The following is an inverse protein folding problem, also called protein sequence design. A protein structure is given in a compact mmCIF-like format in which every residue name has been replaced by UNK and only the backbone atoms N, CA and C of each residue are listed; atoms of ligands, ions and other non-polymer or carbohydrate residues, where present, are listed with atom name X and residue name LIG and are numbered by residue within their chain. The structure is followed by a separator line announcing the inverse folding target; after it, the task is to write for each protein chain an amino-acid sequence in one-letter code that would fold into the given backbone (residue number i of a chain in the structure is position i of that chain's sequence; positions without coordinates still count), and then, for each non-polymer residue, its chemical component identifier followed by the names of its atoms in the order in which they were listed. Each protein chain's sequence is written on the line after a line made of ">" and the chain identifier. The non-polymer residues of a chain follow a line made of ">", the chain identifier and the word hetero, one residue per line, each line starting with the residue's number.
data_IF_457813568449
#
_entry.id   IF_457813568449
#
_cell.length_a   1.000
_cell.length_b   1.000
_cell.length_c   1.000
_cell.angle_alpha   90.00
_cell.angle_beta   90.00
_cell.angle_gamma   90.00
#
_symmetry.space_group_name_H-M   'P 1'
#
loop_
_entity.id
_entity.type
_entity.pdbx_description
1 polymer ?
#
# COMPACT_ATOMS: atom_id res chain seq x y z
N UNK A 1 -10.09 -14.04 10.93
CA UNK A 1 -8.93 -14.24 11.61
C UNK A 1 -8.15 -13.93 10.90
N UNK A 2 -7.67 -12.55 11.34
CA UNK A 2 -6.23 -12.26 10.28
C UNK A 2 -5.16 -12.61 10.67
N UNK A 3 -4.08 -13.37 9.34
CA UNK A 3 -3.46 -13.91 9.46
C UNK A 3 -2.13 -12.56 10.30
N UNK A 4 -1.70 -12.45 11.24
CA UNK A 4 -0.92 -11.77 11.79
C UNK A 4 0.68 -11.69 10.48
N UNK A 5 0.81 -13.22 10.50
CA UNK A 5 2.33 -12.57 9.66
C UNK A 5 2.01 -11.96 8.19
N UNK A 6 0.71 -12.02 7.50
CA UNK A 6 0.61 -11.19 6.19
C UNK A 6 -0.04 -9.66 6.06
N UNK A 7 -0.35 -9.55 7.07
CA UNK A 7 -0.10 -8.13 8.11
C UNK A 7 0.86 -7.35 8.01
N UNK A 8 1.64 -8.23 8.69
CA UNK A 8 3.18 -7.68 8.96
C UNK A 8 3.63 -7.62 7.73
N UNK A 9 3.62 -8.78 6.98
CA UNK A 9 4.50 -8.77 5.87
C UNK A 9 3.96 -7.85 4.88
N UNK A 10 3.07 -7.20 4.20
CA UNK A 10 2.06 -6.20 3.97
C UNK A 10 2.46 -5.00 4.15
N UNK A 11 2.33 -4.98 6.08
CA UNK A 11 2.55 -3.62 6.17
C UNK A 11 4.21 -3.02 6.52
N UNK A 12 4.58 -4.06 6.53
CA UNK A 12 6.51 -3.69 6.03
C UNK A 12 6.67 -3.14 4.43
N UNK A 13 6.05 -3.96 3.54
CA UNK A 13 6.34 -3.29 2.50
C UNK A 13 5.30 -2.20 1.94
N UNK A 14 4.80 -1.99 2.64
CA UNK A 14 4.08 -0.79 2.62
C UNK A 14 4.50 0.68 3.06
N UNK A 15 5.39 0.41 4.26
CA UNK A 15 6.07 1.23 5.22
C UNK A 15 7.30 1.36 4.02
N UNK A 16 7.92 0.40 3.59
CA UNK A 16 9.27 0.20 3.23
C UNK A 16 9.08 1.05 1.82
N UNK A 17 7.89 0.92 0.80
CA UNK A 17 7.78 1.48 -0.63
C UNK A 17 7.24 2.89 -0.20
N UNK A 18 6.67 3.54 1.13
CA UNK A 18 6.77 4.55 1.11
C UNK A 18 7.25 5.63 1.56
N UNK A 19 8.46 4.63 2.00
CA UNK A 19 9.86 5.53 2.37
C UNK A 19 10.87 5.60 1.23
N UNK A 20 10.71 4.57 0.10
CA UNK A 20 11.22 4.70 -1.09
C UNK A 20 11.03 5.74 -1.91
N UNK A 21 9.41 6.08 -1.81
CA UNK A 21 9.04 7.03 -2.48
C UNK A 21 9.85 8.44 -2.11
N UNK A 22 10.02 8.56 -1.07
CA UNK A 22 10.20 10.12 -0.30
C UNK A 22 11.89 10.01 -0.28
N UNK A 23 12.48 9.18 -0.56
CA UNK A 23 14.03 8.85 -0.72
C UNK A 23 14.27 9.37 -1.84
N UNK A 24 13.88 8.42 -2.73
CA UNK A 24 14.36 8.48 -4.37
C UNK A 24 14.29 9.26 -5.26
N UNK A 25 15.29 9.55 -5.46
CA UNK A 25 15.96 11.13 -6.38
C UNK A 25 14.86 11.09 -7.82
N UNK A 26 14.73 10.10 -8.44
CA UNK A 26 13.81 9.87 -9.53
C UNK A 26 12.29 9.93 -9.48
N UNK A 27 11.71 11.10 -9.93
CA UNK A 27 10.44 11.21 -9.98
C UNK A 27 9.62 9.98 -10.75
N UNK A 28 9.99 9.45 -11.80
CA UNK A 28 9.43 8.19 -12.09
C UNK A 28 9.47 7.21 -10.90
N UNK A 29 10.14 6.63 -10.82
CA UNK A 29 10.73 5.57 -9.58
C UNK A 29 9.69 6.11 -8.35
N UNK A 30 9.82 7.22 -7.99
CA UNK A 30 8.91 7.50 -6.57
C UNK A 30 7.59 6.88 -7.06
N UNK A 31 6.58 7.11 -8.27
CA UNK A 31 5.61 7.19 -9.00
C UNK A 31 5.47 5.88 -8.52
N UNK A 32 6.25 4.48 -9.19
CA UNK A 32 6.13 3.00 -8.67
C UNK A 32 5.90 3.29 -7.96
N UNK A 33 6.76 2.92 -6.52
CA UNK A 33 6.77 3.27 -5.34
C UNK A 33 5.58 3.98 -4.11
N UNK A 34 4.87 5.09 -4.72
CA UNK A 34 3.40 5.24 -4.44
C UNK A 34 2.37 4.61 -4.92
N UNK A 35 2.53 3.82 -6.09
CA UNK A 35 1.34 2.69 -6.61
C UNK A 35 1.46 1.71 -5.69
N UNK A 36 2.65 1.18 -5.47
CA UNK A 36 3.02 0.14 -4.35
C UNK A 36 2.70 0.21 -2.91
N UNK A 37 2.86 1.38 -2.43
CA UNK A 37 2.63 1.77 -1.45
C UNK A 37 1.01 2.00 -1.22
N UNK A 38 -0.04 2.44 -2.07
CA UNK A 38 -1.23 2.28 -1.95
C UNK A 38 -1.86 1.40 -2.13
N UNK A 39 -1.38 0.46 -3.18
CA UNK A 39 -1.63 -1.06 -3.21
C UNK A 39 -1.41 -1.89 -1.79
N UNK A 40 -0.69 -1.32 -0.81
CA UNK A 40 -0.10 -2.17 0.23
C UNK A 40 -1.05 -1.61 1.14
N UNK A 41 -1.78 -0.66 1.18
CA UNK A 41 -2.99 0.52 2.10
C UNK A 41 -4.23 -0.60 1.81
N UNK A 42 -4.60 -0.66 0.19
CA UNK A 42 -5.43 -1.44 0.00
C UNK A 42 -5.82 -3.11 0.77
N UNK A 43 -4.71 -3.19 0.61
CA UNK A 43 -4.31 -4.95 0.77
C UNK A 43 -4.52 -5.08 2.76
N UNK A 44 -3.96 -4.13 3.55
CA UNK A 44 -4.48 -3.99 4.64
C UNK A 44 -5.76 -3.53 4.81
N UNK A 45 -6.80 -2.89 3.90
CA UNK A 45 -8.19 -2.44 4.40
C UNK A 45 -8.80 -4.09 3.98
N UNK A 46 -8.67 -4.68 3.20
CA UNK A 46 -8.84 -6.32 2.80
C UNK A 46 -8.73 -7.33 4.33
N UNK A 47 -7.38 -6.95 4.36
CA UNK A 47 -7.05 -8.20 5.92
C UNK A 47 -7.84 -7.49 7.03
N UNK A 48 -8.30 -6.11 7.03
CA UNK A 48 -9.30 -5.57 7.99
C UNK A 48 -10.77 -5.99 8.15
N UNK A 49 -11.02 -6.80 7.08
CA UNK A 49 -12.57 -6.90 6.49
C UNK A 49 -12.85 -5.54 6.10
N UNK A 50 -12.57 -4.64 5.27
CA UNK A 50 -13.09 -3.72 4.71
C UNK A 50 -12.99 -3.41 3.36
N UNK A 51 -13.37 -3.69 2.59
CA UNK A 51 -14.10 -3.98 1.32
C UNK A 51 -14.19 -2.37 0.71
N UNK A 52 -14.79 -1.87 1.10
CA UNK A 52 -15.87 -0.59 0.26
C UNK A 52 -14.26 0.34 0.55
N UNK A 53 -13.35 0.27 1.67
CA UNK A 53 -12.42 1.29 2.14
C UNK A 53 -11.16 0.87 0.96
N UNK A 54 -11.23 -0.56 0.53
CA UNK A 54 -10.20 -0.98 -0.22
C UNK A 54 -10.46 -0.62 -1.22
N UNK A 55 -11.53 -0.42 -2.10
CA UNK A 55 -12.23 -0.46 -3.44
C UNK A 55 -12.20 1.35 -3.50
N UNK A 56 -12.33 2.28 -2.81
CA UNK A 56 -12.14 3.62 -2.53
C UNK A 56 -10.76 3.68 -2.56
N UNK A 57 -9.74 3.06 -1.59
CA UNK A 57 -8.31 3.40 -1.76
C UNK A 57 -8.17 3.24 -3.20
N UNK A 58 -8.23 2.20 -4.12
CA UNK A 58 -7.60 2.20 -5.19
C UNK A 58 -8.59 2.86 -6.38
N UNK A 59 -9.68 2.96 -6.25
CA UNK A 59 -10.55 3.74 -7.35
C UNK A 59 -9.43 5.37 -7.45
N UNK A 60 -9.47 5.80 -6.11
CA UNK A 60 -9.27 7.22 -5.85
C UNK A 60 -7.42 7.54 -6.20
N UNK A 61 -6.92 7.00 -5.49
CA UNK A 61 -5.79 6.91 -5.37
C UNK A 61 -4.36 6.13 -6.49
N UNK A 62 -4.89 4.88 -6.84
CA UNK A 62 -4.52 4.50 -7.98
C UNK A 62 -4.66 4.80 -9.16
N UNK A 63 -6.08 4.69 -9.66
CA UNK A 63 -6.70 5.35 -10.69
C UNK A 63 -5.85 6.69 -11.18
#
# INVERSE_FOLDING_TARGET
>A
MVPILVFAAVSLVTLGAAIAVVTNKNVLHSAYFLVLSFVGVASVYVLLEAPFIAVIQVLIYIG
#
